data_IF_444837486957
#
_entry.id   IF_444837486957
#
_cell.length_a   1.000
_cell.length_b   1.000
_cell.length_c   1.000
_cell.angle_alpha   90.00
_cell.angle_beta   90.00
_cell.angle_gamma   90.00
#
_symmetry.space_group_name_H-M   'P 1'
#
loop_
_entity.id
_entity.type
_entity.pdbx_description
1 polymer ?
#
# COMPACT_ATOMS: atom_id res chain seq x y z
N UNK A 1 -4.38 25.17 28.60
CA UNK A 1 -6.16 25.02 29.08
C UNK A 1 -6.16 23.86 27.42
N UNK A 2 -6.45 22.21 28.22
CA UNK A 2 -6.41 21.46 26.91
C UNK A 2 -7.70 21.98 26.17
N UNK A 3 -7.88 21.99 25.07
CA UNK A 3 -9.02 21.92 24.34
C UNK A 3 -10.17 20.51 24.72
N UNK A 4 -10.84 20.38 25.16
CA UNK A 4 -11.76 19.48 25.70
C UNK A 4 -12.67 19.45 23.81
N UNK A 5 -12.36 18.13 23.07
CA UNK A 5 -12.94 18.27 22.11
C UNK A 5 -14.13 17.29 22.52
N UNK A 6 -15.75 17.55 21.96
CA UNK A 6 -16.50 16.69 22.31
C UNK A 6 -16.60 15.45 21.08
N UNK A 7 -16.61 14.38 21.71
CA UNK A 7 -16.68 12.91 20.46
C UNK A 7 -18.09 13.09 19.52
N UNK A 8 -17.87 12.76 18.16
CA UNK A 8 -18.89 12.84 17.57
C UNK A 8 -19.67 11.85 17.75
N UNK A 9 -20.91 11.58 17.23
CA UNK A 9 -21.94 10.48 17.49
C UNK A 9 -22.07 10.07 15.56
N UNK A 10 -22.51 8.47 15.87
CA UNK A 10 -22.91 8.35 14.91
C UNK A 10 -23.48 8.84 13.63
N UNK A 11 -25.01 9.61 14.48
CA UNK A 11 -25.73 10.37 13.92
C UNK A 11 -25.34 11.43 13.12
N UNK A 12 -24.11 12.27 13.51
CA UNK A 12 -23.56 13.56 13.56
C UNK A 12 -23.13 13.13 12.38
N UNK A 13 -21.98 12.00 12.20
CA UNK A 13 -21.58 11.58 11.16
C UNK A 13 -22.34 11.38 9.95
N UNK A 14 -23.35 10.22 10.38
CA UNK A 14 -23.87 10.57 9.24
C UNK A 14 -24.91 11.65 8.04
N UNK A 15 -25.38 12.52 9.13
CA UNK A 15 -25.84 13.78 9.27
C UNK A 15 -25.19 15.06 8.37
N UNK A 16 -23.89 14.65 8.77
CA UNK A 16 -22.71 15.63 7.99
C UNK A 16 -22.90 15.97 6.09
N UNK A 17 -23.49 17.37 6.06
CA UNK A 17 -23.36 17.09 4.53
C UNK A 17 -22.27 17.93 3.98
N UNK A 18 -22.37 17.99 2.80
CA UNK A 18 -21.66 18.47 2.10
C UNK A 18 -20.90 20.09 2.25
N UNK A 19 -20.20 20.82 1.75
CA UNK A 19 -20.10 22.46 2.00
C UNK A 19 -19.38 22.44 0.44
N UNK A 20 -19.62 23.36 0.24
CA UNK A 20 -18.41 24.52 -0.94
C UNK A 20 -16.66 24.10 -0.88
N UNK A 21 -16.74 23.95 0.31
CA UNK A 21 -15.11 23.67 0.40
C UNK A 21 -15.14 22.36 1.46
N UNK A 22 -13.95 21.69 1.49
CA UNK A 22 -14.17 20.34 2.71
C UNK A 22 -13.71 21.21 3.61
N UNK A 23 -14.38 20.53 4.85
CA UNK A 23 -14.35 20.71 6.43
C UNK A 23 -14.05 19.39 6.97
N UNK A 24 -13.67 19.60 8.24
CA UNK A 24 -13.27 18.82 9.27
C UNK A 24 -14.09 18.34 10.39
N UNK A 25 -14.70 17.25 10.87
CA UNK A 25 -15.53 16.93 12.28
C UNK A 25 -14.35 16.36 13.17
N UNK A 26 -13.81 16.75 14.35
CA UNK A 26 -13.16 16.41 15.32
C UNK A 26 -14.07 15.55 16.72
N UNK A 27 -13.29 14.01 16.50
CA UNK A 27 -13.72 13.32 17.37
C UNK A 27 -12.74 13.66 18.42
N UNK A 28 -11.98 14.08 18.66
CA UNK A 28 -10.94 14.07 19.98
C UNK A 28 -9.72 13.55 19.41
N UNK A 29 -8.46 13.94 20.51
CA UNK A 29 -7.12 13.11 20.51
C UNK A 29 -6.44 12.87 19.17
N UNK A 30 -6.91 14.24 17.77
CA UNK A 30 -6.10 13.98 16.82
C UNK A 30 -7.58 13.12 15.21
N UNK A 31 -8.28 12.59 16.02
CA UNK A 31 -9.08 11.99 15.17
C UNK A 31 -10.15 12.89 14.59
N UNK A 32 -10.34 13.16 13.21
CA UNK A 32 -11.44 13.89 12.49
C UNK A 32 -12.11 13.17 11.46
N UNK A 33 -13.09 13.60 10.89
CA UNK A 33 -13.33 12.79 9.98
C UNK A 33 -13.58 14.41 8.82
N UNK A 34 -12.56 14.28 7.51
CA UNK A 34 -12.95 15.20 6.47
C UNK A 34 -14.12 15.01 5.34
N UNK A 35 -15.07 15.91 5.51
CA UNK A 35 -16.18 16.01 4.44
C UNK A 35 -15.79 16.78 3.23
N UNK A 36 -15.70 16.29 2.18
CA UNK A 36 -15.65 16.43 0.86
C UNK A 36 -16.92 17.44 -0.02
N UNK A 37 -16.71 18.29 -0.98
CA UNK A 37 -18.04 19.01 -1.64
C UNK A 37 -18.53 17.27 -2.73
N UNK A 38 -18.01 16.84 -2.83
CA UNK A 38 -18.95 15.47 -3.65
C UNK A 38 -19.51 14.96 -2.21
N UNK A 39 -19.35 15.15 -0.99
CA UNK A 39 -19.92 14.32 -0.53
C UNK A 39 -19.53 12.92 0.30
N UNK A 40 -18.35 12.82 -0.14
CA UNK A 40 -17.47 11.68 0.06
C UNK A 40 -16.88 12.12 1.44
N UNK A 41 -17.00 10.94 2.51
CA UNK A 41 -16.70 11.16 4.24
C UNK A 41 -15.21 10.24 4.49
N UNK A 42 -14.23 11.17 4.59
CA UNK A 42 -13.10 10.14 5.19
C UNK A 42 -12.46 10.83 6.33
N UNK A 43 -12.15 9.32 7.32
CA UNK A 43 -11.84 9.59 8.46
C UNK A 43 -9.57 9.51 8.59
N UNK A 44 -9.62 10.68 9.05
CA UNK A 44 -8.31 10.77 9.31
C UNK A 44 -7.87 10.98 10.73
N UNK A 45 -6.62 10.84 10.99
CA UNK A 45 -6.13 11.18 12.25
C UNK A 45 -4.42 12.07 11.77
N UNK A 46 -4.52 12.89 13.08
CA UNK A 46 -3.65 14.25 12.84
C UNK A 46 -2.91 14.02 14.45
N UNK A 47 -1.48 13.81 13.74
CA UNK A 47 -0.71 13.31 14.73
C UNK A 47 0.61 14.21 14.65
N UNK A 48 1.54 14.35 15.39
CA UNK A 48 3.05 14.69 15.01
C UNK A 48 3.77 13.26 15.30
N UNK A 49 4.78 13.46 13.98
CA UNK A 49 5.48 12.17 13.81
C UNK A 49 7.20 12.18 14.68
N UNK A 50 6.53 11.23 15.71
CA UNK A 50 8.05 10.77 16.73
C UNK A 50 9.79 11.13 16.41
N UNK A 51 9.64 11.08 14.94
CA UNK A 51 10.81 11.09 14.32
C UNK A 51 11.17 12.36 14.35
N UNK A 52 10.40 13.16 13.92
CA UNK A 52 10.48 14.88 13.12
C UNK A 52 10.25 16.12 13.96
N UNK A 53 8.88 15.42 14.56
CA UNK A 53 7.74 16.43 15.18
C UNK A 53 7.05 17.12 14.13
N UNK A 54 7.34 16.94 13.02
CA UNK A 54 6.26 17.43 11.71
C UNK A 54 4.16 17.00 12.01
N UNK A 55 3.66 17.86 11.96
CA UNK A 55 2.54 17.77 11.90
C UNK A 55 2.17 16.90 10.78
N UNK A 56 1.24 15.98 10.57
CA UNK A 56 1.26 14.91 9.87
C UNK A 56 -0.36 14.17 9.89
N UNK A 57 -1.12 14.07 8.94
CA UNK A 57 -2.07 13.35 8.66
C UNK A 57 -1.99 12.10 8.32
N UNK A 58 -2.81 11.10 8.78
CA UNK A 58 -3.16 9.83 8.14
C UNK A 58 -4.55 9.30 8.23
N UNK A 59 -4.73 8.68 6.66
CA UNK A 59 -6.23 8.27 7.03
C UNK A 59 -6.65 6.78 7.23
N UNK A 60 -7.50 6.71 8.08
CA UNK A 60 -8.07 5.50 8.80
C UNK A 60 -9.27 4.82 7.42
N UNK A 61 -9.74 5.34 6.77
CA UNK A 61 -10.59 4.74 5.75
C UNK A 61 -11.69 5.74 5.49
N UNK A 62 -12.95 4.87 4.64
CA UNK A 62 -14.03 6.07 4.36
C UNK A 62 -15.45 5.71 4.67
N UNK A 63 -16.00 6.58 5.29
CA UNK A 63 -17.52 6.09 5.74
C UNK A 63 -18.21 5.97 4.67
N UNK A 64 -19.23 4.91 4.26
CA UNK A 64 -19.58 4.49 5.35
C UNK A 64 -18.72 3.19 5.07
N UNK A 65 -17.74 2.49 4.51
CA UNK A 65 -17.01 1.28 4.56
C UNK A 65 -16.53 1.15 6.07
N UNK A 66 -16.05 2.02 6.57
CA UNK A 66 -15.71 1.72 8.25
C UNK A 66 -16.86 2.93 9.27
N UNK A 67 -17.21 1.89 9.74
CA UNK A 67 -18.20 2.67 11.27
C UNK A 67 -17.08 3.78 12.10
N UNK A 68 -17.72 4.47 12.45
CA UNK A 68 -17.42 5.00 13.61
C UNK A 68 -16.71 4.17 15.04
N UNK A 69 -16.89 3.18 15.28
CA UNK A 69 -16.48 2.53 16.44
C UNK A 69 -15.61 1.69 16.02
N UNK A 70 -15.11 1.44 14.48
CA UNK A 70 -14.03 0.75 13.96
C UNK A 70 -13.08 1.55 13.73
N UNK A 71 -13.52 3.01 13.09
CA UNK A 71 -12.26 3.72 13.29
C UNK A 71 -11.97 4.25 14.75
N UNK A 72 -12.45 4.44 15.65
CA UNK A 72 -11.97 4.40 17.13
C UNK A 72 -11.19 3.52 17.65
N UNK A 73 -11.46 1.82 17.20
CA UNK A 73 -10.33 0.93 17.70
C UNK A 73 -9.47 1.35 16.67
N UNK A 74 -8.97 1.17 15.25
CA UNK A 74 -8.37 1.46 14.59
C UNK A 74 -6.89 2.60 14.85
N UNK A 75 -7.84 3.81 14.97
CA UNK A 75 -7.18 5.43 15.97
C UNK A 75 -6.51 4.67 17.20
N UNK A 76 -6.99 3.81 18.31
CA UNK A 76 -6.57 3.55 19.20
C UNK A 76 -5.10 2.60 18.92
N UNK A 77 -5.07 1.71 18.35
CA UNK A 77 -4.16 1.23 17.61
C UNK A 77 -2.88 2.01 17.23
N UNK A 78 -2.89 3.00 16.45
CA UNK A 78 -2.57 4.29 15.85
C UNK A 78 -1.98 5.39 17.02
N UNK A 79 -2.48 5.51 18.34
CA UNK A 79 -2.21 6.01 19.16
C UNK A 79 -1.06 5.29 20.03
N UNK A 80 -1.10 4.06 19.93
CA UNK A 80 -0.63 2.85 20.87
C UNK A 80 0.98 2.67 19.96
N UNK A 81 0.90 2.75 18.87
CA UNK A 81 1.96 2.57 17.87
C UNK A 81 3.00 4.23 18.18
N UNK A 82 2.12 5.28 18.29
CA UNK A 82 3.15 6.31 18.39
C UNK A 82 3.69 6.51 19.77
N UNK A 83 2.85 5.95 20.59
CA UNK A 83 3.25 5.84 22.05
C UNK A 83 4.59 5.34 22.15
N UNK A 84 4.97 4.16 21.14
CA UNK A 84 5.94 3.43 21.15
C UNK A 84 7.10 3.76 20.30
N UNK A 85 6.55 5.39 20.00
CA UNK A 85 7.56 5.85 19.02
C UNK A 85 7.57 5.76 17.29
N UNK A 86 7.01 4.71 16.97
CA UNK A 86 6.97 3.91 15.89
C UNK A 86 5.84 4.77 14.75
N UNK A 87 6.23 5.65 13.89
CA UNK A 87 5.54 5.75 12.45
C UNK A 87 4.82 5.12 11.97
N UNK A 88 3.52 5.25 11.90
CA UNK A 88 2.65 4.40 11.05
C UNK A 88 2.72 4.76 9.44
N UNK A 89 3.37 5.70 9.06
CA UNK A 89 3.30 6.07 8.10
C UNK A 89 4.94 5.75 7.27
N UNK A 90 6.02 5.39 8.31
CA UNK A 90 6.95 4.12 7.98
C UNK A 90 7.17 2.94 7.90
N UNK A 91 5.70 2.25 8.55
CA UNK A 91 5.40 1.33 8.13
C UNK A 91 4.89 0.77 7.29
N UNK A 92 4.12 1.94 6.67
CA UNK A 92 2.97 1.86 5.15
C UNK A 92 3.76 1.79 4.23
N UNK A 93 4.82 2.79 4.08
CA UNK A 93 6.16 2.95 3.38
C UNK A 93 6.74 1.56 3.00
N UNK A 94 7.86 0.95 4.34
CA UNK A 94 8.57 -0.18 4.23
C UNK A 94 7.38 -1.23 3.88
N UNK A 95 5.88 -1.53 4.14
CA UNK A 95 5.20 -2.50 3.04
C UNK A 95 5.27 -1.99 1.99
N UNK A 96 4.80 -0.53 1.12
CA UNK A 96 5.11 -0.81 -0.19
C UNK A 96 6.20 -0.72 -0.87
N UNK A 97 7.43 -0.70 0.22
CA UNK A 97 8.48 -0.85 -0.66
C UNK A 97 8.82 -2.26 -0.69
N UNK A 98 8.29 -3.28 0.46
CA UNK A 98 8.62 -4.65 0.36
C UNK A 98 7.76 -4.82 -1.11
N UNK A 99 6.62 -4.38 -0.62
CA UNK A 99 6.02 -5.25 -1.90
C UNK A 99 6.22 -4.62 -3.19
N UNK A 100 7.00 -3.66 -3.34
CA UNK A 100 7.89 -3.51 -4.89
C UNK A 100 8.72 -4.65 -4.93
N UNK A 101 9.43 -4.61 -4.15
CA UNK A 101 11.09 -5.33 -4.00
C UNK A 101 10.44 -6.73 -4.64
N UNK A 102 9.20 -7.24 -3.88
CA UNK A 102 8.74 -8.67 -4.27
C UNK A 102 8.84 -8.44 -5.54
N UNK A 103 7.32 -7.88 -5.84
CA UNK A 103 7.19 -7.71 -7.40
C UNK A 103 8.03 -7.49 -8.40
N UNK A 104 9.44 -6.40 -7.78
CA UNK A 104 10.71 -6.44 -9.16
C UNK A 104 11.60 -7.24 -9.03
N UNK A 105 11.53 -8.19 -7.75
CA UNK A 105 11.87 -9.58 -7.83
C UNK A 105 11.48 -10.97 -8.47
N UNK A 106 10.43 -10.59 -9.43
CA UNK A 106 9.85 -11.93 -9.77
C UNK A 106 10.58 -12.22 -11.00
N UNK A 107 10.66 -13.51 -11.37
CA UNK A 107 11.70 -14.08 -12.68
C UNK A 107 11.18 -13.12 -13.32
N UNK A 108 9.80 -13.22 -13.76
CA UNK A 108 9.12 -12.65 -15.03
C UNK A 108 9.76 -10.97 -15.42
N UNK A 109 9.85 -10.52 -13.94
CA UNK A 109 9.99 -9.01 -14.51
C UNK A 109 11.32 -9.03 -14.80
N UNK A 110 12.07 -9.39 -13.94
CA UNK A 110 13.66 -10.02 -14.27
C UNK A 110 13.98 -10.19 -15.70
N UNK A 111 13.48 -11.04 -16.22
CA UNK A 111 13.08 -11.94 -17.39
C UNK A 111 12.96 -10.90 -18.31
N UNK A 112 11.59 -10.01 -17.71
CA UNK A 112 11.59 -8.85 -19.42
C UNK A 112 12.66 -7.10 -19.20
N UNK A 113 13.01 -7.39 -17.92
CA UNK A 113 14.30 -6.68 -18.12
C UNK A 113 15.93 -7.11 -18.77
N UNK A 114 15.78 -8.10 -18.68
CA UNK A 114 17.15 -8.91 -19.01
C UNK A 114 16.82 -9.32 -20.59
N UNK A 115 15.50 -9.47 -20.79
CA UNK A 115 14.76 -9.38 -22.76
C UNK A 115 14.96 -8.01 -23.69
N UNK A 116 14.34 -7.12 -22.68
CA UNK A 116 14.98 -5.60 -23.30
C UNK A 116 16.24 -5.26 -23.84
N UNK A 117 17.33 -6.30 -22.77
CA UNK A 117 18.52 -5.62 -23.26
C UNK A 117 19.50 -6.45 -24.06
N UNK A 118 18.30 -7.97 -24.07
CA UNK A 118 19.60 -8.46 -25.31
C UNK A 118 18.71 -8.78 -26.75
N UNK A 119 17.53 -8.06 -26.75
CA UNK A 119 16.79 -7.45 -27.82
C UNK A 119 17.61 -7.00 -28.55
N UNK A 120 18.53 -5.74 -28.04
CA UNK A 120 19.78 -5.00 -28.81
C UNK A 120 20.80 -5.79 -29.37
N UNK A 121 20.89 -7.05 -28.85
CA UNK A 121 22.05 -7.61 -29.43
C UNK A 121 21.71 -8.86 -30.05
N UNK A 122 20.43 -9.27 -30.68
CA UNK A 122 20.17 -10.34 -31.97
C UNK A 122 19.03 -9.71 -32.49
N UNK A 123 19.12 -10.49 -33.49
CA UNK A 123 17.79 -10.15 -34.48
C UNK A 123 16.38 -10.33 -33.80
N UNK A 124 15.53 -9.42 -34.21
CA UNK A 124 14.22 -9.09 -33.87
C UNK A 124 13.60 -10.64 -33.43
N UNK A 125 13.51 -11.65 -34.70
CA UNK A 125 13.02 -12.70 -35.28
C UNK A 125 13.59 -13.75 -33.98
N UNK A 126 14.68 -13.71 -33.78
CA UNK A 126 15.46 -14.67 -32.71
C UNK A 126 15.05 -13.87 -31.19
N UNK A 127 14.84 -12.60 -30.82
CA UNK A 127 14.52 -12.45 -29.48
C UNK A 127 12.96 -12.39 -29.36
N UNK A 128 11.89 -12.83 -30.50
CA UNK A 128 10.78 -12.77 -30.62
C UNK A 128 10.41 -14.82 -29.90
N UNK A 129 11.46 -15.69 -30.73
CA UNK A 129 11.61 -16.58 -30.49
C UNK A 129 12.15 -16.94 -28.58
N UNK A 130 12.94 -15.88 -28.11
CA UNK A 130 13.36 -16.69 -26.89
C UNK A 130 12.21 -16.38 -25.89
N UNK A 131 11.43 -15.28 -26.32
CA UNK A 131 10.04 -14.44 -25.03
C UNK A 131 9.23 -15.55 -25.63
N UNK A 132 9.24 -16.12 -26.63
CA UNK A 132 8.18 -17.03 -26.61
C UNK A 132 8.42 -18.60 -26.07
N UNK A 133 9.46 -19.07 -26.04
CA UNK A 133 10.19 -20.14 -25.38
C UNK A 133 9.98 -19.52 -23.60
N UNK A 134 10.41 -18.28 -23.15
CA UNK A 134 9.95 -18.24 -22.10
C UNK A 134 8.53 -18.50 -21.27
N UNK A 135 7.80 -17.54 -21.96
CA UNK A 135 6.75 -17.82 -22.06
C UNK A 135 5.92 -18.85 -21.79
N UNK A 136 6.25 -19.73 -22.59
CA UNK A 136 5.53 -21.22 -22.50
C UNK A 136 6.08 -22.26 -21.81
N UNK A 137 6.90 -22.12 -21.47
CA UNK A 137 8.05 -23.30 -21.16
C UNK A 137 8.38 -23.04 -19.57
N UNK A 138 9.23 -21.10 -19.17
CA UNK A 138 9.44 -20.84 -17.60
C UNK A 138 8.54 -20.74 -17.02
N UNK A 139 7.65 -19.47 -17.61
CA UNK A 139 6.77 -18.75 -17.13
C UNK A 139 5.86 -19.26 -16.08
N UNK A 140 5.36 -20.01 -16.38
CA UNK A 140 4.33 -21.11 -16.04
C UNK A 140 4.18 -21.48 -14.52
N UNK A 141 5.48 -21.92 -14.10
CA UNK A 141 6.22 -22.54 -13.38
C UNK A 141 7.13 -21.53 -12.79
N UNK A 142 7.82 -20.87 -12.87
CA UNK A 142 8.46 -20.01 -11.92
C UNK A 142 8.38 -18.47 -11.99
N UNK A 143 7.77 -17.91 -12.99
CA UNK A 143 7.45 -16.55 -13.65
C UNK A 143 6.87 -15.82 -12.00
N UNK A 144 6.60 -16.29 -11.38
CA UNK A 144 5.59 -15.76 -10.25
C UNK A 144 6.59 -15.39 -9.07
N UNK A 145 7.66 -16.56 -9.03
CA UNK A 145 8.40 -16.69 -7.76
C UNK A 145 9.55 -15.69 -7.40
N UNK A 146 9.96 -15.35 -7.10
CA UNK A 146 11.10 -13.93 -6.64
C UNK A 146 12.37 -15.02 -6.56
N UNK A 147 13.31 -14.13 -7.66
CA UNK A 147 14.47 -14.41 -7.90
C UNK A 147 15.10 -14.92 -6.75
N UNK A 148 15.55 -13.87 -5.53
CA UNK A 148 15.62 -14.67 -4.40
C UNK A 148 15.85 -15.35 -3.20
N UNK A 149 14.83 -16.28 -3.93
CA UNK A 149 14.31 -17.48 -3.27
C UNK A 149 14.28 -18.81 -4.13
N UNK A 150 14.28 -18.84 -5.82
CA UNK A 150 14.78 -19.87 -6.57
C UNK A 150 16.01 -20.75 -6.52
N UNK A 151 16.10 -21.76 -6.07
CA UNK A 151 16.92 -22.18 -5.87
C UNK A 151 17.42 -23.44 -7.05
N UNK A 152 18.56 -23.97 -7.00
CA UNK A 152 19.17 -24.66 -8.54
C UNK A 152 18.15 -25.69 -8.79
N UNK A 153 17.79 -26.71 -7.51
CA UNK A 153 16.32 -27.83 -7.68
C UNK A 153 14.75 -27.21 -8.78
N UNK A 154 14.65 -25.76 -8.45
CA UNK A 154 13.79 -25.71 -8.95
C UNK A 154 13.77 -25.16 -10.59
N UNK A 155 14.81 -24.79 -10.63
CA UNK A 155 15.79 -25.02 -12.45
C UNK A 155 15.88 -26.15 -13.32
N UNK A 156 16.14 -27.69 -12.54
CA UNK A 156 16.65 -28.70 -12.42
C UNK A 156 15.25 -29.55 -13.50
N UNK A 157 14.13 -29.41 -13.12
CA UNK A 157 12.85 -29.46 -13.44
C UNK A 157 12.16 -28.74 -15.01
N UNK A 158 12.52 -27.68 -15.42
CA UNK A 158 12.32 -27.08 -16.15
C UNK A 158 12.74 -27.00 -17.52
N UNK A 159 13.81 -28.05 -17.44
CA UNK A 159 14.59 -28.19 -18.88
C UNK A 159 14.21 -29.78 -19.36
N UNK A 160 13.00 -30.03 -20.60
CA UNK A 160 12.90 -31.05 -21.04
C UNK A 160 14.33 -31.64 -21.36
N UNK A 161 14.26 -33.41 -21.36
CA UNK A 161 15.28 -33.64 -21.13
C UNK A 161 15.76 -33.70 -22.70
N UNK A 162 17.33 -33.78 -23.07
CA UNK A 162 17.65 -33.56 -24.22
C UNK A 162 17.41 -34.84 -25.08
#
# INVERSE_FOLDING_TARGET
MAIITRPLSSSEVQKAKPAAKPYYLFDGRGLCLQIKPNGNKYWHCRYNRPSTGKATEISLGQYPDISLAEVRREHQKLLALLAKGIDPREIEREAVDQRKRTDESRFRVVAEKWHKIKKGKVTEKHAVQIWSSLENNVFPAIGDISVMELKAPDLIGLTPPR
#
